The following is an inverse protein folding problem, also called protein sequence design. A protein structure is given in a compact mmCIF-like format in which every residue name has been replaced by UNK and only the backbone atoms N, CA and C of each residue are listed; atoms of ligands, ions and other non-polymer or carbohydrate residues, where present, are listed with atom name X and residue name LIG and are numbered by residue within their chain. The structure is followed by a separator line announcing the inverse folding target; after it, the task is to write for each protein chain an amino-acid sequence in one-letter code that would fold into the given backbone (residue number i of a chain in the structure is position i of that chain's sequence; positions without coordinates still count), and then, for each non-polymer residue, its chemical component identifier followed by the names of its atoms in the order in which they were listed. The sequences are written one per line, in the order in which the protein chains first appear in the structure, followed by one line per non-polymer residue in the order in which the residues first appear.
data_IF_148365529983
#
_entry.id   IF_148365529983
#
_cell.length_a   1.000
_cell.length_b   1.000
_cell.length_c   1.000
_cell.angle_alpha   90.00
_cell.angle_beta   90.00
_cell.angle_gamma   90.00
#
_symmetry.space_group_name_H-M   'P 1'
#
loop_
_entity.id
_entity.type
_entity.pdbx_description
1 polymer ?
#
# COMPACT_ATOMS: atom_id res chain seq x y z
N UNK A 1 13.62 -34.74 2.64
CA UNK A 1 12.17 -33.84 3.62
C UNK A 1 13.30 -32.37 3.46
N UNK A 2 14.03 -32.11 3.91
CA UNK A 2 14.77 -30.64 3.84
C UNK A 2 14.96 -29.81 2.20
N UNK A 3 15.36 -31.18 1.66
CA UNK A 3 14.97 -30.77 -0.25
C UNK A 3 13.59 -30.59 -0.65
N UNK A 4 12.55 -31.00 -0.15
CA UNK A 4 11.69 -30.83 -0.93
C UNK A 4 11.31 -29.47 0.02
N UNK A 5 11.27 -29.18 0.77
CA UNK A 5 10.58 -27.98 1.58
C UNK A 5 11.46 -26.60 0.94
N UNK A 6 13.06 -27.25 0.55
CA UNK A 6 13.52 -25.72 0.10
C UNK A 6 12.96 -25.70 -1.67
N UNK A 7 12.99 -26.89 -2.38
CA UNK A 7 12.51 -26.99 -3.66
C UNK A 7 11.21 -26.17 -3.83
N UNK A 8 10.27 -26.39 -2.87
CA UNK A 8 8.88 -25.52 -3.05
C UNK A 8 8.88 -24.21 -2.05
N UNK A 9 9.83 -23.36 -1.46
CA UNK A 9 10.26 -22.22 -1.31
C UNK A 9 11.27 -21.27 -2.22
N UNK A 10 11.78 -22.11 -3.37
CA UNK A 10 12.12 -21.54 -4.40
C UNK A 10 11.52 -21.42 -5.36
N UNK A 11 10.26 -22.53 -5.65
CA UNK A 11 9.60 -22.45 -6.94
C UNK A 11 8.43 -21.18 -6.45
N UNK A 12 8.11 -21.43 -5.08
CA UNK A 12 7.26 -19.93 -4.97
C UNK A 12 7.69 -18.62 -5.42
N UNK A 13 9.30 -18.54 -4.73
CA UNK A 13 9.53 -17.38 -4.87
C UNK A 13 9.98 -17.17 -6.34
N UNK A 14 10.09 -18.54 -7.37
CA UNK A 14 10.18 -18.05 -8.55
C UNK A 14 8.80 -17.82 -9.27
N UNK A 15 7.67 -18.30 -8.80
CA UNK A 15 6.05 -18.38 -9.08
C UNK A 15 5.56 -16.89 -9.00
N UNK A 16 5.61 -16.62 -7.14
CA UNK A 16 5.27 -15.54 -7.31
C UNK A 16 5.91 -14.46 -6.88
N UNK A 17 6.90 -14.45 -7.52
CA UNK A 17 8.07 -13.26 -7.25
C UNK A 17 8.26 -13.21 -5.97
N UNK A 18 9.20 -12.01 -6.25
CA UNK A 18 9.78 -10.86 -4.68
C UNK A 18 7.66 -10.22 -4.71
N UNK A 19 7.24 -10.65 -4.12
CA UNK A 19 5.68 -9.46 -4.38
C UNK A 19 6.33 -8.25 -3.11
N UNK A 20 6.89 -7.33 -3.22
CA UNK A 20 7.44 -6.60 -2.18
C UNK A 20 6.28 -5.28 -2.24
N UNK A 21 5.13 -5.63 -2.53
CA UNK A 21 3.96 -4.31 -2.76
C UNK A 21 3.18 -4.81 -1.52
N UNK A 22 2.84 -3.53 -1.01
CA UNK A 22 1.95 -3.35 0.09
C UNK A 22 0.60 -2.64 -0.17
N UNK A 23 -0.35 -3.13 0.01
CA UNK A 23 -1.84 -2.51 -0.03
C UNK A 23 -1.96 -1.50 1.14
N UNK A 24 -2.19 0.04 1.38
CA UNK A 24 -2.03 1.30 2.20
C UNK A 24 -3.40 1.85 2.36
N UNK A 25 -3.98 1.64 3.05
CA UNK A 25 -5.32 2.53 3.76
C UNK A 25 -4.15 3.96 4.70
N UNK A 26 -4.09 4.99 4.36
CA UNK A 26 -3.94 6.56 5.22
C UNK A 26 -5.46 6.82 5.40
N UNK A 27 -5.22 7.15 6.97
CA UNK A 27 -7.16 7.85 7.35
C UNK A 27 -5.96 9.24 8.13
N UNK A 28 -6.27 10.05 8.01
CA UNK A 28 -5.93 11.68 8.09
C UNK A 28 -7.05 12.56 7.67
N UNK A 29 -6.87 13.65 8.79
CA UNK A 29 -7.32 14.85 8.06
C UNK A 29 -6.02 15.99 6.80
N UNK A 30 -5.01 15.61 7.22
CA UNK A 30 -3.93 16.10 6.64
C UNK A 30 -4.07 15.34 4.98
N UNK A 31 -4.92 14.59 4.66
CA UNK A 31 -5.27 13.80 3.38
C UNK A 31 -4.55 14.70 2.24
N UNK A 32 -4.93 16.09 2.22
CA UNK A 32 -4.19 16.99 0.82
C UNK A 32 -2.88 16.47 0.92
N UNK A 33 -1.96 16.75 1.53
CA UNK A 33 -0.29 17.16 2.00
C UNK A 33 -0.34 15.62 1.51
N UNK A 34 -0.80 14.53 2.56
CA UNK A 34 -0.42 13.52 2.14
C UNK A 34 -0.18 13.14 0.79
N UNK A 35 -1.52 13.14 0.23
CA UNK A 35 -1.71 13.00 -1.27
C UNK A 35 -0.56 13.28 -2.30
N UNK A 36 -0.46 14.88 -1.89
CA UNK A 36 0.54 15.40 -2.53
C UNK A 36 1.88 15.03 -2.39
N UNK A 37 2.56 14.52 -1.48
CA UNK A 37 3.95 13.28 -1.05
C UNK A 37 3.49 11.73 -2.28
N UNK A 38 2.29 11.26 -1.82
CA UNK A 38 2.55 10.21 -2.49
C UNK A 38 2.57 10.13 -4.37
N UNK A 39 1.93 11.69 -4.60
CA UNK A 39 2.16 11.76 -5.81
C UNK A 39 3.20 12.23 -6.97
N UNK A 40 3.82 13.38 -6.42
CA UNK A 40 4.57 13.96 -6.43
C UNK A 40 6.36 13.20 -6.31
N UNK A 41 6.42 12.94 -4.85
CA UNK A 41 7.51 12.52 -4.46
C UNK A 41 7.66 10.54 -4.52
N UNK A 42 6.88 10.03 -4.49
CA UNK A 42 6.66 8.45 -4.81
C UNK A 42 6.12 8.09 -6.05
N UNK A 43 6.04 8.69 -7.02
CA UNK A 43 5.32 8.79 -8.34
C UNK A 43 4.57 7.77 -8.08
N UNK A 44 3.50 7.52 -7.36
CA UNK A 44 2.23 6.95 -6.91
C UNK A 44 0.67 7.09 -7.20
N UNK A 45 0.42 6.07 -7.80
CA UNK A 45 -1.29 6.85 -7.85
C UNK A 45 -2.03 6.28 -6.53
N UNK A 46 -3.02 6.62 -6.55
CA UNK A 46 -3.79 6.79 -5.21
C UNK A 46 -5.54 6.66 -5.47
N UNK A 47 -6.64 6.20 -4.56
CA UNK A 47 -7.33 6.41 -4.55
C UNK A 47 -8.40 6.59 -3.51
N UNK A 48 -9.35 8.02 -3.49
CA UNK A 48 -10.07 8.27 -2.29
C UNK A 48 -11.18 7.29 -1.68
N UNK A 49 -11.35 6.41 -0.58
CA UNK A 49 -12.37 5.65 -0.70
C UNK A 49 -12.92 7.00 0.97
N UNK A 50 -14.17 7.25 0.52
CA UNK A 50 -15.26 7.92 1.32
C UNK A 50 -15.77 7.26 2.93
N UNK A 51 -15.57 7.87 3.87
CA UNK A 51 -15.96 6.61 5.31
C UNK A 51 -16.54 7.95 6.26
N UNK A 52 -16.83 6.94 7.31
CA UNK A 52 -17.13 8.11 8.05
C UNK A 52 -16.82 7.68 9.81
N UNK A 53 -16.37 8.89 10.29
CA UNK A 53 -15.77 8.48 11.66
C UNK A 53 -16.56 8.18 12.67
N UNK A 54 -16.32 6.94 13.26
CA UNK A 54 -16.87 6.12 14.38
C UNK A 54 -17.24 7.24 15.28
N UNK A 55 -16.45 8.25 15.87
CA UNK A 55 -16.75 9.03 17.32
C UNK A 55 -17.74 10.18 17.15
N UNK A 56 -17.14 11.16 15.68
CA UNK A 56 -17.56 12.20 15.43
C UNK A 56 -18.79 12.27 14.46
N UNK A 57 -18.92 11.19 13.67
CA UNK A 57 -19.51 11.05 12.60
C UNK A 57 -19.47 12.00 11.66
N UNK A 58 -17.81 12.47 11.50
CA UNK A 58 -17.59 13.36 10.47
C UNK A 58 -17.29 12.67 9.12
N UNK A 59 -17.61 13.50 7.82
CA UNK A 59 -16.85 12.53 6.94
C UNK A 59 -15.70 12.61 6.87
N UNK A 60 -15.01 11.48 6.42
CA UNK A 60 -13.65 11.30 6.11
C UNK A 60 -12.99 10.68 5.11
N UNK A 61 -11.98 11.43 4.05
CA UNK A 61 -11.09 10.53 2.70
C UNK A 61 -10.07 9.81 3.57
N UNK A 62 -10.36 8.61 2.77
CA UNK A 62 -9.24 7.21 3.19
C UNK A 62 -8.22 7.29 2.01
N UNK A 63 -7.26 7.39 2.26
CA UNK A 63 -6.06 7.21 0.83
C UNK A 63 -6.20 6.29 0.59
N UNK A 64 -6.92 5.20 -0.32
CA UNK A 64 -5.80 3.62 -0.52
C UNK A 64 -4.55 4.38 -1.95
N UNK A 65 -3.53 3.12 -1.62
CA UNK A 65 -2.81 3.11 -2.51
C UNK A 65 -2.05 1.61 -2.28
N UNK A 66 -0.90 1.68 -3.28
CA UNK A 66 -0.41 0.42 -3.91
C UNK A 66 1.32 1.36 -3.61
N UNK A 67 1.89 0.38 -3.11
CA UNK A 67 3.25 1.16 -2.56
C UNK A 67 4.33 -0.21 -1.98
N UNK A 68 5.70 -0.28 -2.69
CA UNK A 68 6.53 -1.02 -2.60
C UNK A 68 7.02 -0.68 -0.80
N UNK A 69 7.48 -1.64 -0.54
CA UNK A 69 8.35 -1.64 1.33
C UNK A 69 9.04 -0.56 1.69
N UNK A 70 10.03 0.14 0.70
CA UNK A 70 10.95 1.09 0.65
C UNK A 70 9.58 2.32 0.54
N UNK A 71 8.78 2.55 -0.72
CA UNK A 71 8.17 3.59 -0.53
C UNK A 71 7.22 3.80 0.84
N UNK A 72 6.88 2.51 1.57
CA UNK A 72 5.95 2.43 2.57
C UNK A 72 6.64 3.30 3.82
N UNK A 73 8.65 3.09 3.85
CA UNK A 73 9.24 3.56 4.99
C UNK A 73 9.14 4.67 4.59
N UNK A 74 9.10 5.37 3.80
CA UNK A 74 9.17 7.06 3.40
C UNK A 74 7.50 7.44 3.95
N UNK A 75 6.72 6.66 3.70
CA UNK A 75 5.68 7.32 3.54
C UNK A 75 5.10 7.45 4.85
N UNK A 76 5.74 6.30 5.78
CA UNK A 76 5.27 6.76 7.77
C UNK A 76 5.95 7.53 7.76
N UNK A 77 7.25 7.59 7.44
CA UNK A 77 7.90 9.42 8.09
C UNK A 77 7.22 10.23 7.49
N UNK A 78 6.81 10.49 6.75
CA UNK A 78 5.91 11.45 6.00
C UNK A 78 4.07 11.86 6.93
N UNK A 79 3.67 11.08 6.85
CA UNK A 79 2.53 10.88 7.63
C UNK A 79 2.82 11.06 9.20
N UNK A 80 3.82 10.43 9.67
CA UNK A 80 4.34 11.00 10.82
C UNK A 80 4.47 12.55 11.71
N UNK A 81 5.51 13.37 10.46
CA UNK A 81 5.43 14.70 10.54
C UNK A 81 4.06 15.17 10.48
N UNK A 82 3.75 15.01 9.31
CA UNK A 82 2.39 15.71 8.53
C UNK A 82 1.34 16.14 9.78
N UNK A 83 0.92 14.56 9.86
CA UNK A 83 -0.37 14.38 11.38
C UNK A 83 0.26 12.95 12.22
N UNK A 84 0.38 13.55 13.65
CA UNK A 84 0.32 12.81 14.32
C UNK A 84 -0.45 11.86 14.79
N UNK A 85 -1.82 12.51 14.46
CA UNK A 85 -3.11 11.69 14.80
C UNK A 85 -3.27 10.56 13.18
N UNK A 86 -2.85 10.80 12.75
CA UNK A 86 -2.77 9.55 11.80
C UNK A 86 -2.73 8.47 11.92
N UNK A 87 -3.43 7.89 11.40
CA UNK A 87 -2.99 5.98 11.39
C UNK A 87 -3.17 5.74 9.94
N UNK A 88 -2.98 4.34 10.12
CA UNK A 88 -1.96 3.33 8.53
C UNK A 88 -2.16 2.18 8.83
N UNK A 89 -3.09 1.48 8.06
CA UNK A 89 -3.25 -0.07 7.36
C UNK A 89 -2.64 -0.27 6.69
N UNK A 90 -2.11 -1.07 6.74
CA UNK A 90 -0.90 -1.96 5.58
C UNK A 90 -1.76 -3.06 5.50
N UNK A 91 -1.53 -3.75 4.66
CA UNK A 91 -1.84 -4.96 4.24
C UNK A 91 -0.64 -6.08 3.35
N UNK A 92 -0.81 -6.83 3.50
CA UNK A 92 0.14 -7.81 2.57
C UNK A 92 -1.14 -8.40 1.57
N UNK A 93 -0.10 -8.18 -0.09
CA UNK A 93 -0.60 -8.17 -1.07
C UNK A 93 0.21 -10.09 -1.08
N UNK A 94 -0.62 -10.71 -2.10
CA UNK A 94 0.01 -12.10 -2.76
C UNK A 94 0.34 -11.51 -4.21
N UNK A 95 -0.74 -10.93 -4.87
CA UNK A 95 -0.28 -10.56 -5.80
C UNK A 95 -1.47 -9.48 -6.55
N UNK A 96 -1.22 -8.30 -6.99
CA UNK A 96 -1.48 -7.12 -7.64
C UNK A 96 -1.50 -6.78 -8.99
N UNK A 97 -2.26 -6.58 -10.24
CA UNK A 97 -2.47 -6.29 -11.31
C UNK A 97 -2.68 -5.28 -11.85
N UNK A 98 -2.56 -4.86 -12.98
CA UNK A 98 -2.94 -3.59 -13.49
C UNK A 98 -1.44 -3.05 -14.00
N UNK A 99 -1.80 -1.41 -14.52
CA UNK A 99 -0.98 -0.76 -15.44
C UNK A 99 0.34 -0.60 -14.21
N UNK A 100 1.37 -0.82 -14.43
CA UNK A 100 2.51 -0.10 -13.17
C UNK A 100 2.62 -2.02 -12.27
N UNK A 101 1.77 -2.61 -12.77
CA UNK A 101 1.82 -4.23 -11.63
C UNK A 101 2.26 -5.25 -12.37
N UNK A 102 1.60 -6.13 -11.99
CA UNK A 102 1.96 -8.00 -12.88
C UNK A 102 0.37 -7.30 -13.92
N UNK A 103 1.29 -7.57 -15.49
CA UNK A 103 -0.28 -7.58 -16.21
C UNK A 103 -1.14 -8.53 -16.33
N UNK A 104 -2.47 -8.46 -16.49
CA UNK A 104 -3.54 -9.15 -16.35
C UNK A 104 -3.23 -9.74 -17.91
N UNK A 105 -3.03 -10.83 -17.84
CA UNK A 105 -2.83 -11.86 -19.44
C UNK A 105 -4.40 -12.19 -19.67
N UNK A 106 -4.61 -11.70 -21.36
CA UNK A 106 -6.07 -11.96 -21.50
C UNK A 106 -6.08 -13.46 -21.87
N UNK A 107 -7.40 -14.03 -21.52
CA UNK A 107 -7.00 -15.25 -22.34
C UNK A 107 -7.65 -15.41 -23.47
#
# INVERSE_FOLDING_TARGET
LITIFIAGKVIDGVLLGSNNRKAVFVISDKYPEIREFIMKKLNRGGTYISGEGIYRHNHKKIIYTVISRRELAALQEFVKEADPEAFMSVFETNQIYGRGFIPIEES
#
